data_IF_033671146717
#
_entry.id   IF_033671146717
#
_cell.length_a   1.000
_cell.length_b   1.000
_cell.length_c   1.000
_cell.angle_alpha   90.00
_cell.angle_beta   90.00
_cell.angle_gamma   90.00
#
_symmetry.space_group_name_H-M   'P 1'
#
loop_
_entity.id
_entity.type
_entity.pdbx_description
1 polymer ?
#
# COMPACT_ATOMS: atom_id res chain seq x y z
N UNK A 1 -16.70 -3.64 16.51
CA UNK A 1 -15.51 -2.95 16.03
C UNK A 1 -14.78 -3.72 14.95
N UNK A 2 -14.76 -2.95 14.18
CA UNK A 2 -13.96 -3.69 12.72
C UNK A 2 -12.45 -3.59 13.41
N UNK A 3 -11.25 -4.64 13.58
CA UNK A 3 -10.31 -4.83 13.87
C UNK A 3 -9.57 -3.87 13.04
N UNK A 4 -8.50 -2.85 13.38
CA UNK A 4 -7.40 -2.47 12.52
C UNK A 4 -6.52 -2.99 11.77
N UNK A 5 -6.99 -2.86 10.48
CA UNK A 5 -6.47 -3.55 8.96
C UNK A 5 -4.75 -3.37 9.32
N UNK A 6 -4.34 -4.10 9.46
CA UNK A 6 -2.61 -3.74 10.00
C UNK A 6 -1.98 -3.88 7.87
N UNK A 7 -1.08 -2.83 7.28
CA UNK A 7 -0.35 -2.80 6.61
C UNK A 7 1.02 -2.95 6.27
N UNK A 8 1.87 -3.14 5.60
CA UNK A 8 3.01 -3.33 5.51
C UNK A 8 2.87 -3.23 3.63
N UNK A 9 3.84 -1.81 3.87
CA UNK A 9 3.99 -1.74 2.20
C UNK A 9 5.60 -1.42 2.03
N UNK A 10 5.96 -1.85 1.10
CA UNK A 10 7.37 -1.31 0.23
C UNK A 10 7.58 -0.80 -1.42
N UNK A 11 8.15 0.14 -1.18
CA UNK A 11 7.87 0.87 -2.62
C UNK A 11 9.53 1.67 -2.85
N UNK A 12 9.93 1.87 -3.77
CA UNK A 12 11.20 2.40 -4.02
C UNK A 12 11.00 4.39 -4.18
N UNK A 13 11.35 5.07 -3.51
CA UNK A 13 11.57 6.27 -3.62
C UNK A 13 12.23 6.73 -4.46
N UNK A 14 11.98 8.06 -4.54
CA UNK A 14 12.71 8.33 -6.17
C UNK A 14 13.84 8.52 -6.21
N UNK A 15 15.13 7.93 -4.90
CA UNK A 15 16.33 7.41 -5.25
C UNK A 15 16.86 6.25 -5.46
N UNK A 16 15.42 5.64 -5.67
CA UNK A 16 15.87 4.42 -6.06
C UNK A 16 16.04 3.52 -5.02
N UNK A 17 16.03 3.59 -3.50
CA UNK A 17 15.88 2.83 -2.22
C UNK A 17 14.70 2.70 -2.03
N UNK A 18 14.44 0.85 -1.65
CA UNK A 18 13.28 0.42 -1.11
C UNK A 18 12.37 1.07 0.07
N UNK A 19 11.59 1.83 0.85
CA UNK A 19 11.29 2.16 1.69
C UNK A 19 10.10 1.26 2.20
N UNK A 20 9.96 0.71 3.14
CA UNK A 20 9.06 -0.18 4.02
C UNK A 20 7.98 0.82 4.99
N UNK A 21 7.05 1.03 4.53
CA UNK A 21 6.17 1.88 5.41
C UNK A 21 5.13 0.45 6.50
N UNK A 22 5.25 0.79 7.59
CA UNK A 22 4.06 0.10 8.79
C UNK A 22 2.94 0.49 9.24
N UNK A 23 2.11 0.14 9.18
CA UNK A 23 -0.03 0.92 9.43
C UNK A 23 -0.44 0.35 9.83
N UNK A 24 -1.43 1.08 10.25
CA UNK A 24 -2.66 0.62 10.63
C UNK A 24 -3.81 1.52 10.22
N UNK A 25 -4.79 0.95 8.91
CA UNK A 25 -5.68 1.89 8.28
C UNK A 25 -7.25 0.99 8.59
N UNK A 26 -8.39 1.72 8.55
CA UNK A 26 -9.76 1.54 9.11
C UNK A 26 -10.41 0.93 8.06
N UNK A 27 -10.38 0.98 6.71
CA UNK A 27 -10.68 -0.02 5.56
C UNK A 27 -10.12 0.13 4.47
N UNK A 28 -10.28 -0.78 3.09
CA UNK A 28 -9.24 -0.41 1.87
C UNK A 28 -9.48 0.72 1.08
N UNK A 29 -10.30 1.88 1.39
CA UNK A 29 -10.18 3.05 0.65
C UNK A 29 -9.34 3.87 1.36
N UNK A 30 -9.09 3.73 3.18
CA UNK A 30 -7.92 4.51 3.41
C UNK A 30 -6.82 3.69 3.43
N UNK A 31 -7.14 2.70 2.47
CA UNK A 31 -5.04 2.59 1.32
C UNK A 31 -4.95 3.56 0.33
N UNK A 32 -5.84 3.56 -0.20
CA UNK A 32 -5.94 4.40 -1.90
C UNK A 32 -5.18 5.77 -0.87
N UNK A 33 -5.75 6.48 0.16
CA UNK A 33 -5.28 7.96 0.54
C UNK A 33 -3.95 7.78 1.20
N UNK A 34 -3.75 6.74 1.89
CA UNK A 34 -2.20 6.50 2.13
C UNK A 34 -1.27 6.27 0.82
N UNK A 35 -1.89 5.62 -0.02
CA UNK A 35 -0.98 5.26 -1.24
C UNK A 35 -0.81 6.71 -2.22
N UNK A 36 -2.23 7.46 -2.22
CA UNK A 36 -1.94 9.02 -2.97
C UNK A 36 -1.60 9.88 -2.49
N UNK A 37 -1.15 9.67 -0.63
CA UNK A 37 -0.52 11.23 0.22
C UNK A 37 1.11 10.74 0.09
N UNK A 38 1.52 9.61 0.10
CA UNK A 38 2.98 9.48 -0.33
C UNK A 38 3.71 8.87 -1.95
N UNK A 39 2.45 9.40 -2.73
CA UNK A 39 2.97 9.32 -4.16
C UNK A 39 3.15 8.15 -4.78
N UNK A 40 2.74 7.24 -4.14
CA UNK A 40 2.96 5.58 -4.39
C UNK A 40 2.70 5.23 -5.89
N UNK A 41 3.20 5.20 -6.54
CA UNK A 41 2.98 4.74 -7.81
C UNK A 41 2.76 3.48 -7.94
N UNK A 42 1.96 2.85 -9.26
CA UNK A 42 1.98 1.28 -9.27
C UNK A 42 3.23 0.58 -9.40
N UNK A 43 4.13 1.80 -10.24
CA UNK A 43 6.01 0.93 -10.73
C UNK A 43 6.34 1.15 -9.62
N UNK A 44 6.52 1.87 -8.52
CA UNK A 44 7.38 2.42 -7.26
C UNK A 44 6.92 1.15 -6.18
N UNK A 45 5.50 0.82 -6.72
CA UNK A 45 5.59 -0.43 -5.23
C UNK A 45 5.89 -1.96 -5.50
N UNK A 46 6.74 -2.02 -4.78
CA UNK A 46 7.19 -3.55 -4.39
C UNK A 46 6.39 -4.90 -4.04
N UNK A 47 6.04 -4.46 -2.87
CA UNK A 47 5.13 -4.90 -1.82
C UNK A 47 3.97 -5.05 -1.27
N UNK A 48 2.59 -5.28 -1.40
CA UNK A 48 2.04 -5.19 -0.05
C UNK A 48 1.44 -5.88 0.89
N UNK A 49 1.37 -6.28 2.17
CA UNK A 49 0.40 -6.98 3.11
C UNK A 49 -0.32 -6.70 3.61
N UNK A 50 -1.33 -7.18 3.90
CA UNK A 50 -2.25 -6.89 4.68
C UNK A 50 -3.26 -7.75 5.65
N UNK A 51 -2.85 -7.64 6.66
CA UNK A 51 -2.74 -8.36 8.03
C UNK A 51 -2.09 -9.47 7.80
N UNK A 52 -1.05 -9.22 7.49
CA UNK A 52 0.23 -10.32 7.30
C UNK A 52 -0.03 -11.30 6.17
N UNK A 53 -0.42 -11.10 5.24
CA UNK A 53 -0.95 -11.80 4.15
C UNK A 53 -0.50 -10.43 2.79
N UNK A 54 0.22 -11.26 1.77
CA UNK A 54 0.57 -10.78 0.43
C UNK A 54 -0.59 -10.30 0.26
N UNK A 55 -0.60 -9.55 -0.51
CA UNK A 55 -2.11 -8.34 -1.40
C UNK A 55 -0.90 -8.51 -2.96
N UNK A 56 -2.45 -9.28 -3.80
CA UNK A 56 -1.89 -9.34 -4.69
C UNK A 56 -1.63 -7.58 -5.68
N UNK A 57 -0.84 -7.39 -6.58
CA UNK A 57 -0.19 -6.34 -6.64
C UNK A 57 -1.03 -6.11 -7.96
N UNK A 58 -1.95 -7.37 -8.76
CA UNK A 58 -2.94 -7.29 -9.64
C UNK A 58 -3.80 -6.71 -9.08
N UNK A 59 -4.76 -6.98 -8.10
CA UNK A 59 -5.59 -6.56 -7.14
C UNK A 59 -5.79 -4.73 -6.97
N UNK A 60 -4.25 -4.32 -6.79
CA UNK A 60 -4.48 -3.32 -6.79
C UNK A 60 -4.15 -2.42 -7.65
N UNK A 61 -4.07 -2.67 -8.90
CA UNK A 61 -4.73 -1.77 -10.22
C UNK A 61 -5.70 -1.15 -10.02
N UNK A 62 -6.53 -1.97 -9.44
CA UNK A 62 -8.25 -1.19 -8.88
C UNK A 62 -7.47 0.36 -8.64
N UNK A 63 -6.99 0.52 -7.22
CA UNK A 63 -7.21 1.62 -7.11
C UNK A 63 -6.24 2.74 -7.36
N UNK A 64 -5.08 2.33 -8.63
CA UNK A 64 -4.63 3.16 -9.46
C UNK A 64 -5.08 3.37 -10.95
N UNK A 65 -6.36 2.95 -11.48
CA UNK A 65 -7.09 2.79 -12.24
C UNK A 65 -8.19 4.56 -12.21
N UNK A 66 -7.68 5.84 -12.68
CA UNK A 66 -8.38 6.71 -12.58
C UNK A 66 -9.73 6.97 -13.33
#
# INVERSE_FOLDING_TARGET
MPYPIWIRLEYRNDVGRIVGFTGSIQSETALRDVLERYEITRERLVSLEINGKPYSLSKLDRFFRR
#
